data_IF_012260443539
#
_entry.id   IF_012260443539
#
_cell.length_a   1.000
_cell.length_b   1.000
_cell.length_c   1.000
_cell.angle_alpha   90.00
_cell.angle_beta   90.00
_cell.angle_gamma   90.00
#
_symmetry.space_group_name_H-M   'P 1'
#
loop_
_entity.id
_entity.type
_entity.pdbx_description
1 polymer ?
#
# COMPACT_ATOMS: atom_id res chain seq x y z
N UNK A 1 -5.06 -36.58 16.58
CA UNK A 1 -5.96 -35.63 15.56
C UNK A 1 -5.55 -34.32 16.58
N UNK A 2 -5.68 -33.86 18.10
CA UNK A 2 -5.72 -32.96 18.12
C UNK A 2 -4.03 -31.92 18.12
N UNK A 3 -3.12 -33.00 18.56
CA UNK A 3 -2.09 -32.64 18.62
C UNK A 3 -1.50 -32.41 16.89
N UNK A 4 -2.29 -32.96 16.06
CA UNK A 4 -1.45 -32.91 14.47
C UNK A 4 -1.94 -31.93 13.91
N UNK A 5 -3.39 -31.61 14.48
CA UNK A 5 -3.79 -30.34 13.93
C UNK A 5 -3.56 -28.98 14.55
N UNK A 6 -3.49 -29.31 15.76
CA UNK A 6 -2.45 -27.56 16.18
C UNK A 6 -1.10 -27.59 15.60
N UNK A 7 -0.29 -28.66 15.43
CA UNK A 7 1.07 -28.55 14.88
C UNK A 7 1.40 -27.91 13.48
N UNK A 8 0.30 -28.70 12.50
CA UNK A 8 -0.49 -28.20 11.19
C UNK A 8 -0.83 -26.51 11.55
N UNK A 9 -1.62 -25.93 12.31
CA UNK A 9 -1.95 -24.74 12.19
C UNK A 9 -0.75 -23.44 12.47
N UNK A 10 0.44 -24.07 13.41
CA UNK A 10 1.54 -23.51 14.10
C UNK A 10 2.42 -23.42 12.83
N UNK A 11 2.58 -24.48 11.99
CA UNK A 11 3.17 -24.39 10.77
C UNK A 11 3.14 -23.56 9.47
N UNK A 12 1.66 -23.67 9.69
CA UNK A 12 0.84 -22.72 8.92
C UNK A 12 1.14 -21.09 9.21
N UNK A 13 0.88 -20.79 10.25
CA UNK A 13 1.47 -19.13 11.22
C UNK A 13 2.92 -18.95 10.73
N UNK A 14 3.81 -19.78 10.50
CA UNK A 14 5.03 -19.65 10.00
C UNK A 14 5.40 -19.50 8.93
N UNK A 15 4.64 -20.66 7.65
CA UNK A 15 5.17 -20.28 6.47
C UNK A 15 4.66 -18.52 6.12
N UNK A 16 3.19 -18.34 6.44
CA UNK A 16 2.24 -17.00 5.99
C UNK A 16 3.76 -15.54 6.82
N UNK A 17 4.08 -15.84 8.32
CA UNK A 17 5.15 -15.36 8.10
C UNK A 17 6.24 -15.32 7.23
N UNK A 18 6.99 -16.19 6.99
CA UNK A 18 8.06 -16.24 6.06
C UNK A 18 7.88 -15.82 5.14
N UNK A 19 6.58 -16.02 4.39
CA UNK A 19 5.89 -15.15 3.03
C UNK A 19 5.80 -14.15 2.78
N UNK A 20 5.10 -13.34 4.06
CA UNK A 20 4.99 -11.80 4.90
C UNK A 20 6.59 -11.10 4.82
N UNK A 21 8.00 -11.78 5.58
CA UNK A 21 9.11 -11.27 5.36
C UNK A 21 9.65 -10.69 3.98
N UNK A 22 9.33 -11.90 3.60
CA UNK A 22 10.01 -12.37 1.89
C UNK A 22 9.71 -11.43 1.19
N UNK A 23 8.43 -10.91 1.23
CA UNK A 23 6.89 -10.27 0.47
C UNK A 23 7.33 -8.44 0.57
N UNK A 24 7.77 -8.54 1.96
CA UNK A 24 8.33 -6.88 2.77
C UNK A 24 9.81 -6.75 2.44
N UNK A 25 10.42 -7.05 2.27
CA UNK A 25 12.04 -7.34 2.13
C UNK A 25 12.35 -6.58 0.68
N UNK A 26 13.68 -5.92 0.55
CA UNK A 26 14.26 -5.18 -0.57
C UNK A 26 14.41 -6.11 -1.78
N UNK A 27 14.05 -7.19 -1.76
CA UNK A 27 13.86 -8.11 -3.01
C UNK A 27 12.92 -8.38 -3.00
N UNK A 28 11.52 -8.10 -2.39
CA UNK A 28 10.74 -8.67 -2.43
C UNK A 28 9.76 -8.34 -3.59
N UNK A 29 8.66 -9.15 -3.93
CA UNK A 29 7.16 -8.31 -4.82
C UNK A 29 6.97 -7.18 -4.93
N UNK A 30 6.97 -6.78 -3.66
CA UNK A 30 6.52 -5.10 -3.44
C UNK A 30 7.55 -4.23 -3.21
N UNK A 31 8.97 -4.08 -3.07
CA UNK A 31 9.71 -3.41 -3.42
C UNK A 31 10.22 -2.83 -5.00
N UNK A 32 9.76 -4.39 -5.82
CA UNK A 32 9.78 -4.50 -7.40
C UNK A 32 8.89 -3.33 -7.24
N UNK A 33 7.57 -3.62 -7.35
CA UNK A 33 6.02 -2.87 -7.62
C UNK A 33 6.60 -1.11 -7.20
N UNK A 34 7.10 -1.19 -6.00
CA UNK A 34 7.32 0.09 -5.63
C UNK A 34 8.23 1.22 -7.04
N UNK A 35 9.56 0.58 -7.45
CA UNK A 35 9.88 0.68 -8.38
C UNK A 35 9.63 1.30 -9.87
N UNK A 36 8.61 0.52 -9.87
CA UNK A 36 7.83 0.24 -10.76
C UNK A 36 6.79 1.52 -10.86
N UNK A 37 6.11 1.57 -9.66
CA UNK A 37 6.08 3.04 -9.41
C UNK A 37 6.65 3.96 -9.27
N UNK A 38 7.28 4.31 -9.01
CA UNK A 38 8.07 5.44 -9.03
C UNK A 38 8.98 5.95 -10.50
N UNK A 39 8.94 4.68 -11.14
CA UNK A 39 9.24 5.19 -12.75
C UNK A 39 7.95 5.45 -13.27
N UNK A 40 6.19 5.37 -13.26
CA UNK A 40 5.35 5.73 -13.96
C UNK A 40 4.86 6.85 -13.15
N UNK A 41 5.49 7.52 -12.50
CA UNK A 41 5.03 8.86 -11.53
C UNK A 41 6.00 9.98 -11.70
N UNK A 42 5.74 10.70 -12.20
CA UNK A 42 6.78 12.33 -12.13
C UNK A 42 6.79 12.88 -10.44
N UNK A 43 5.67 12.41 -9.72
CA UNK A 43 5.60 12.15 -8.29
C UNK A 43 5.20 11.67 -7.83
N UNK A 44 5.86 10.53 -7.57
CA UNK A 44 5.62 9.22 -6.57
C UNK A 44 5.05 8.94 -5.45
N UNK A 45 5.91 10.23 -4.51
CA UNK A 45 5.79 10.57 -3.12
C UNK A 45 3.68 10.56 -2.97
N UNK A 46 3.29 11.28 -3.72
CA UNK A 46 2.06 11.46 -3.74
C UNK A 46 0.88 10.34 -4.02
N UNK A 47 1.58 9.60 -4.59
CA UNK A 47 1.11 8.51 -4.96
C UNK A 47 1.07 7.44 -3.91
N UNK A 48 1.93 7.34 -3.31
CA UNK A 48 2.78 6.31 -2.39
C UNK A 48 1.93 6.89 -0.89
N UNK A 49 1.98 8.44 -0.76
CA UNK A 49 1.34 9.34 0.37
C UNK A 49 -0.51 8.73 0.46
N UNK A 50 -0.83 8.63 -0.55
CA UNK A 50 -2.35 8.02 -0.77
C UNK A 50 -2.86 6.66 -0.41
N UNK A 51 -1.89 5.93 -1.19
CA UNK A 51 -2.22 4.50 -0.06
C UNK A 51 -2.10 4.15 1.59
N UNK A 52 -0.91 5.11 1.80
CA UNK A 52 -0.65 5.18 3.13
C UNK A 52 -2.10 5.43 4.11
N UNK A 53 -2.81 6.65 3.28
CA UNK A 53 -3.69 7.26 3.99
C UNK A 53 -5.04 6.67 4.53
N UNK A 54 -5.30 6.09 2.79
CA UNK A 54 -6.34 4.61 2.43
C UNK A 54 -5.88 3.73 3.74
N UNK A 55 -4.79 3.17 3.84
CA UNK A 55 -4.97 2.36 4.94
C UNK A 55 -5.15 2.97 6.32
N UNK A 56 -4.72 3.97 6.53
CA UNK A 56 -5.59 4.74 7.73
C UNK A 56 -7.55 5.08 7.84
N UNK A 57 -7.51 4.84 7.47
CA UNK A 57 -9.13 5.11 7.09
C UNK A 57 -9.54 6.02 6.48
N UNK A 58 -9.15 7.20 5.48
CA UNK A 58 -9.57 8.00 5.26
C UNK A 58 -9.86 8.37 3.90
N UNK A 59 -11.15 9.02 3.48
CA UNK A 59 -11.92 8.84 2.28
C UNK A 59 -10.67 9.51 1.04
N UNK A 60 -11.36 9.72 0.12
CA UNK A 60 -10.47 9.97 -1.24
C UNK A 60 -10.51 11.72 -0.84
N UNK A 61 -11.53 12.47 -0.48
CA UNK A 61 -11.88 13.76 -0.43
C UNK A 61 -10.60 14.42 0.86
N UNK A 62 -10.47 13.49 2.08
CA UNK A 62 -9.53 13.98 3.02
C UNK A 62 -8.22 13.61 2.58
N UNK A 63 -8.06 12.94 1.75
CA UNK A 63 -6.48 12.99 0.82
C UNK A 63 -6.38 13.73 -0.07
N UNK A 64 -7.70 14.34 -0.62
CA UNK A 64 -7.06 15.23 -1.96
C UNK A 64 -6.29 16.61 -1.07
N UNK A 65 -7.46 16.76 0.12
CA UNK A 65 -7.22 18.00 1.02
C UNK A 65 -5.96 17.58 1.55
N UNK A 66 -5.51 16.96 2.04
CA UNK A 66 -3.84 16.58 2.24
C UNK A 66 -2.33 17.19 1.40
N UNK A 67 -2.62 16.36 -0.20
CA UNK A 67 -2.22 15.98 -0.70
C UNK A 67 -2.15 17.60 -1.58
N UNK A 68 -2.81 18.73 -1.75
CA UNK A 68 -3.04 19.81 -2.01
C UNK A 68 -3.51 19.95 -3.83
N UNK A 69 -4.38 18.87 -3.62
CA UNK A 69 -5.01 18.72 -5.21
C UNK A 69 -6.43 18.20 -5.18
N UNK A 70 -7.11 17.97 -6.54
CA UNK A 70 -8.49 17.81 -6.59
C UNK A 70 -8.71 16.51 -6.40
N UNK A 71 -9.67 15.72 -5.97
CA UNK A 71 -10.25 14.68 -5.79
C UNK A 71 -10.30 13.87 -7.19
N UNK A 72 -10.44 14.28 -7.65
CA UNK A 72 -10.21 13.49 -9.48
C UNK A 72 -8.80 13.11 -9.63
N UNK A 73 -7.52 13.85 -9.51
CA UNK A 73 -6.25 13.79 -9.28
C UNK A 73 -5.68 12.61 -8.52
N UNK A 74 -6.33 12.42 -7.42
CA UNK A 74 -6.48 11.42 -6.60
C UNK A 74 -6.50 10.49 -6.94
N UNK A 75 -8.33 10.11 -7.46
CA UNK A 75 -8.58 9.00 -8.39
C UNK A 75 -7.64 8.49 -9.58
N UNK A 76 -7.19 9.99 -10.42
CA UNK A 76 -6.58 8.94 -11.46
C UNK A 76 -4.70 8.48 -11.11
N UNK A 77 -4.56 9.15 -9.78
CA UNK A 77 -3.36 8.10 -9.49
C UNK A 77 -3.52 6.93 -8.90
N UNK A 78 -4.29 6.56 -7.82
CA UNK A 78 -4.66 5.38 -7.56
C UNK A 78 -5.49 4.41 -8.84
N UNK A 79 -6.02 4.78 -9.86
CA UNK A 79 -6.18 4.13 -11.06
C UNK A 79 -4.94 3.65 -11.74
N UNK A 80 -3.62 4.56 -11.94
CA UNK A 80 -2.93 4.50 -12.16
C UNK A 80 -1.86 3.47 -12.03
N UNK A 81 -1.87 3.87 -10.30
CA UNK A 81 -1.36 2.32 -9.69
C UNK A 81 -1.85 1.07 -9.70
N UNK A 82 -3.07 0.87 -9.72
CA UNK A 82 -3.83 -0.27 -9.67
C UNK A 82 -3.43 -0.40 -11.49
N UNK A 83 -3.32 -0.13 -12.51
CA UNK A 83 -3.14 -0.62 -13.62
C UNK A 83 -1.22 -1.02 -13.74
N UNK A 84 -0.61 -0.39 -12.88
CA UNK A 84 0.73 -0.83 -12.80
C UNK A 84 0.78 -2.38 -11.79
N UNK A 85 0.07 -2.20 -10.97
CA UNK A 85 -0.14 -3.72 -9.87
C UNK A 85 -0.81 -4.88 -10.51
N UNK A 86 -1.94 -4.19 -11.61
CA UNK A 86 -2.33 -5.31 -12.37
C UNK A 86 -1.31 -5.98 -13.10
N UNK A 87 -0.52 -5.64 -14.09
CA UNK A 87 0.41 -5.84 -14.68
C UNK A 87 1.45 -6.61 -13.78
N UNK A 88 1.57 -6.67 -12.57
CA UNK A 88 2.32 -7.49 -11.96
C UNK A 88 1.92 -8.51 -11.18
N UNK A 89 0.52 -8.02 -10.41
CA UNK A 89 -0.06 -8.79 -9.49
C UNK A 89 -1.21 -9.40 -10.03
N UNK A 90 -1.67 -9.12 -11.11
CA UNK A 90 -2.99 -9.63 -11.89
C UNK A 90 -3.92 -9.36 -10.68
N UNK A 91 -3.61 -7.90 -9.92
CA UNK A 91 -4.53 -7.84 -8.94
C UNK A 91 -4.31 -6.46 -8.74
N UNK A 92 -5.20 -5.15 -8.65
CA UNK A 92 -5.88 -3.95 -8.53
C UNK A 92 -5.09 -3.32 -6.67
N UNK A 93 -4.72 -2.41 -6.39
CA UNK A 93 -4.05 -1.89 -5.61
C UNK A 93 -5.58 -1.60 -4.44
N UNK A 94 -6.00 -0.79 -4.96
CA UNK A 94 -7.76 -0.17 -4.53
C UNK A 94 -8.74 -0.30 -5.69
N UNK A 95 -9.76 -0.74 -4.66
CA UNK A 95 -11.31 -0.70 -5.34
C UNK A 95 -11.93 0.20 -5.01
N UNK A 96 -12.82 1.27 -6.53
CA UNK A 96 -13.77 2.09 -6.09
C UNK A 96 -14.98 1.28 -5.57
N UNK A 97 -15.21 2.92 -4.64
CA UNK A 97 -16.92 2.13 -4.08
C UNK A 97 -17.41 3.25 -4.40
N UNK A 98 -19.13 3.12 -4.62
CA UNK A 98 -19.62 4.45 -5.42
C UNK A 98 -19.76 4.91 -3.25
N UNK A 99 -19.53 6.69 -4.47
CA UNK A 99 -19.59 7.26 -2.75
C UNK A 99 -18.86 7.40 -1.50
N UNK A 100 -17.96 6.40 -1.90
CA UNK A 100 -16.83 6.63 -0.50
C UNK A 100 -15.96 6.77 -0.67
N UNK A 101 -15.54 6.46 -2.75
CA UNK A 101 -14.23 6.42 -2.76
C UNK A 101 -13.40 5.44 -3.13
N UNK A 102 -12.39 5.34 -3.00
CA UNK A 102 -11.27 4.37 -2.35
C UNK A 102 -11.40 3.29 -1.36
N UNK A 103 -11.25 2.04 -1.76
CA UNK A 103 -10.67 1.37 -0.43
C UNK A 103 -8.90 0.63 -0.84
N UNK A 104 -8.51 0.08 -0.10
CA UNK A 104 -7.43 -1.09 0.10
C UNK A 104 -8.17 -2.53 -0.50
N UNK A 105 -7.11 -3.07 -0.94
CA UNK A 105 -7.67 -4.64 -1.48
C UNK A 105 -6.55 -5.55 -0.28
N UNK A 106 -6.32 -6.52 -0.28
CA UNK A 106 -5.82 -7.61 -0.09
C UNK A 106 -3.82 -6.97 0.42
N UNK A 107 -3.96 -6.78 -1.63
CA UNK A 107 -2.36 -6.68 -2.07
C UNK A 107 -2.02 -5.11 -1.63
N UNK A 108 -3.11 -4.25 -1.61
CA UNK A 108 -2.85 -2.70 -1.58
C UNK A 108 -2.67 -3.29 -0.19
N UNK A 109 -3.14 -3.49 1.08
CA UNK A 109 -2.70 -3.66 2.24
C UNK A 109 -1.51 -3.76 2.82
N UNK A 110 -0.91 -5.36 2.08
CA UNK A 110 0.31 -5.26 1.97
C UNK A 110 1.18 -4.48 1.46
N UNK A 111 1.26 -3.91 0.08
CA UNK A 111 1.65 -2.67 -0.46
C UNK A 111 1.84 -1.67 0.79
N UNK A 112 0.69 -0.92 1.54
CA UNK A 112 1.08 0.06 2.21
C UNK A 112 1.75 -0.33 3.50
N UNK A 113 2.05 -1.81 3.85
CA UNK A 113 2.70 -1.98 5.10
C UNK A 113 3.60 -1.90 4.46
N UNK A 114 4.78 -2.60 3.41
CA UNK A 114 5.62 -2.55 2.93
C UNK A 114 6.33 -0.70 2.82
N UNK A 115 5.10 -0.01 2.41
CA UNK A 115 5.62 1.54 2.17
C UNK A 115 5.90 1.91 3.90
N UNK A 116 4.99 1.71 5.01
CA UNK A 116 5.10 2.08 6.10
C UNK A 116 6.70 1.68 6.80
N UNK A 117 7.14 0.55 6.49
CA UNK A 117 8.13 -0.30 6.96
C UNK A 117 9.92 0.33 6.03
N UNK A 118 9.57 0.38 4.91
CA UNK A 118 10.66 0.98 4.12
C UNK A 118 10.65 2.75 3.95
N UNK A 119 9.51 3.05 4.00
CA UNK A 119 9.45 4.99 4.25
C UNK A 119 9.16 5.36 5.56
N UNK A 120 10.03 5.24 6.31
CA UNK A 120 9.73 5.79 8.16
C UNK A 120 9.57 7.41 7.65
N UNK A 121 10.02 7.80 6.89
CA UNK A 121 10.34 9.46 6.88
C UNK A 121 9.13 10.61 6.62
N UNK A 122 8.20 9.88 6.67
CA UNK A 122 6.55 10.68 6.62
C UNK A 122 6.51 11.71 7.66
N UNK A 123 6.64 10.72 8.89
CA UNK A 123 6.77 11.38 10.48
C UNK A 123 8.02 12.09 10.89
N UNK A 124 8.89 11.77 10.62
CA UNK A 124 10.25 12.47 10.50
C UNK A 124 9.98 13.90 10.09
N UNK A 125 9.57 13.92 8.90
CA UNK A 125 9.87 15.43 8.04
C UNK A 125 8.62 16.38 8.95
N UNK A 126 7.43 15.66 8.89
CA UNK A 126 6.43 17.10 10.06
C UNK A 126 7.12 17.44 11.08
N UNK A 127 7.62 16.56 12.03
CA UNK A 127 8.15 16.98 12.99
C UNK A 127 9.31 18.29 13.03
N UNK A 128 10.03 18.12 12.00
CA UNK A 128 11.48 19.56 11.54
C UNK A 128 10.30 20.27 10.95
N UNK A 129 8.93 21.02 10.76
CA UNK A 129 8.39 22.06 10.14
C UNK A 129 7.45 22.55 11.29
N UNK A 130 7.81 21.67 12.61
CA UNK A 130 6.46 22.00 13.96
C UNK A 130 7.35 22.68 14.85
N UNK A 131 9.13 22.62 14.39
CA UNK A 131 10.08 22.98 15.45
C UNK A 131 9.99 24.31 15.23
#
# INVERSE_FOLDING_TARGET
MENEVETLKNSIEELKSLLKAISLSKMGPFHQLNERIKKGFRSSEKATTAIIELRKGKDTKEIADKLDVGPRAVRDKLNRMNEIAGDFFDSPLTRGIPRKGHVLTEIGKFYAEYLLKNHPNEEKKQKLLSS
#
